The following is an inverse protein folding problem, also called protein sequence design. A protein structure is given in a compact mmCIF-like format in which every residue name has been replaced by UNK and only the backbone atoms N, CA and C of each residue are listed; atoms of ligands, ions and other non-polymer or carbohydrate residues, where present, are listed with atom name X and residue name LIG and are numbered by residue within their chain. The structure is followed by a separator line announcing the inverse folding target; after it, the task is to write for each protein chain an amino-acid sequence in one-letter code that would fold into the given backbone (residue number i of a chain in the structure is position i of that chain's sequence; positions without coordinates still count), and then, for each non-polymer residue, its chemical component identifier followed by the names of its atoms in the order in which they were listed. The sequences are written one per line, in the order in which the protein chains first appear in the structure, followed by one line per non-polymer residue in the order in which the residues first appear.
data_IF_833214580953
#
_entry.id   IF_833214580953
#
_cell.length_a   1.000
_cell.length_b   1.000
_cell.length_c   1.000
_cell.angle_alpha   90.00
_cell.angle_beta   90.00
_cell.angle_gamma   90.00
#
_symmetry.space_group_name_H-M   'P 1'
#
loop_
_entity.id
_entity.type
_entity.pdbx_description
1 polymer ?
#
# COMPACT_ATOMS: atom_id res chain seq x y z
N UNK A 1 -27.09 -95.43 -17.29
CA UNK A 1 -27.02 -93.75 -17.86
C UNK A 1 -26.30 -92.46 -16.43
N UNK A 2 -25.22 -92.11 -16.83
CA UNK A 2 -24.45 -90.89 -16.21
C UNK A 2 -24.97 -89.75 -16.40
N UNK A 3 -25.64 -88.79 -16.08
CA UNK A 3 -25.44 -87.30 -16.41
C UNK A 3 -24.77 -86.81 -15.72
N UNK A 4 -23.60 -85.99 -16.67
CA UNK A 4 -22.21 -85.31 -16.27
C UNK A 4 -22.99 -83.84 -16.46
N UNK A 5 -22.86 -83.14 -14.66
CA UNK A 5 -23.60 -81.75 -14.77
C UNK A 5 -21.87 -80.49 -14.79
N UNK A 6 -22.13 -80.09 -15.65
CA UNK A 6 -20.55 -78.83 -15.76
C UNK A 6 -20.88 -77.85 -15.10
N UNK A 7 -20.43 -78.03 -14.14
CA UNK A 7 -20.32 -76.12 -13.44
C UNK A 7 -19.42 -74.94 -14.36
N UNK A 8 -19.90 -73.70 -14.12
CA UNK A 8 -19.07 -73.12 -15.00
C UNK A 8 -19.05 -71.63 -13.37
N UNK A 9 -17.69 -71.87 -13.47
CA UNK A 9 -17.33 -71.27 -12.57
C UNK A 9 -16.99 -69.87 -13.13
N UNK A 10 -17.68 -69.05 -12.46
CA UNK A 10 -17.91 -67.02 -13.12
C UNK A 10 -16.45 -66.52 -11.79
N UNK A 11 -15.89 -66.26 -12.97
CA UNK A 11 -14.57 -65.69 -11.66
C UNK A 11 -14.53 -63.77 -11.87
N UNK A 12 -15.52 -63.19 -10.77
CA UNK A 12 -15.80 -61.70 -10.49
C UNK A 12 -14.49 -61.40 -10.26
N UNK A 13 -13.49 -60.80 -10.98
CA UNK A 13 -12.43 -59.78 -10.74
C UNK A 13 -12.95 -58.28 -10.14
N UNK A 14 -12.76 -58.54 -8.65
CA UNK A 14 -13.12 -57.13 -7.90
C UNK A 14 -11.81 -56.01 -8.52
N UNK A 15 -11.86 -55.20 -9.18
CA UNK A 15 -11.12 -54.29 -9.90
C UNK A 15 -11.28 -52.91 -8.15
N UNK A 16 -10.20 -53.45 -7.03
CA UNK A 16 -10.00 -52.29 -5.92
C UNK A 16 -9.70 -51.68 -6.40
N UNK A 17 -10.16 -50.25 -6.68
CA UNK A 17 -9.59 -49.03 -6.47
C UNK A 17 -8.82 -48.54 -5.69
N UNK A 18 -7.25 -48.68 -5.16
CA UNK A 18 -6.59 -47.93 -4.33
C UNK A 18 -6.86 -46.45 -4.07
N UNK A 19 -7.77 -46.35 -3.40
CA UNK A 19 -7.74 -44.68 -2.88
C UNK A 19 -6.59 -44.21 -2.21
N UNK A 20 -5.38 -44.04 -3.01
CA UNK A 20 -4.29 -43.55 -1.91
C UNK A 20 -4.37 -42.65 -1.14
N UNK A 21 -3.67 -42.01 -0.32
CA UNK A 21 -3.79 -41.81 0.84
C UNK A 21 -3.64 -40.52 0.49
N UNK A 22 -4.37 -39.19 0.42
CA UNK A 22 -4.59 -37.98 -0.12
C UNK A 22 -3.83 -36.98 1.36
N UNK A 23 -2.90 -37.08 0.87
CA UNK A 23 -1.70 -36.31 2.24
C UNK A 23 -2.28 -35.02 2.13
N UNK A 24 -3.43 -35.06 2.80
CA UNK A 24 -3.87 -33.45 3.15
C UNK A 24 -2.88 -32.40 3.55
N UNK A 25 -2.96 -31.82 2.63
CA UNK A 25 -1.65 -30.43 2.46
C UNK A 25 -2.15 -29.78 3.65
N UNK A 26 -0.71 -29.76 4.36
CA UNK A 26 -0.32 -28.97 5.75
C UNK A 26 -1.33 -27.40 5.75
N UNK A 27 -2.86 -27.09 6.64
CA UNK A 27 -2.63 -25.22 6.46
C UNK A 27 -2.11 -24.83 6.79
N UNK A 28 -2.09 -23.36 5.96
CA UNK A 28 -0.90 -22.17 6.25
C UNK A 28 -1.57 -21.60 6.25
N UNK A 29 -1.59 -20.47 7.58
CA UNK A 29 -1.63 -19.13 8.15
C UNK A 29 -0.90 -17.87 7.51
N UNK A 30 -0.95 -17.14 6.15
CA UNK A 30 -0.78 -16.14 5.97
C UNK A 30 -1.06 -14.86 6.67
N UNK A 31 -0.09 -13.81 7.55
CA UNK A 31 -0.22 -13.05 8.55
C UNK A 31 0.14 -11.84 7.45
N UNK A 32 -1.21 -10.79 7.39
CA UNK A 32 -1.05 -9.45 7.08
C UNK A 32 -0.83 -8.45 7.51
N UNK A 33 0.12 -7.44 7.05
CA UNK A 33 -0.32 -6.27 8.52
C UNK A 33 -0.68 -4.96 7.58
N UNK A 34 -1.03 -4.20 8.69
CA UNK A 34 -1.47 -3.06 8.22
C UNK A 34 -1.18 -1.91 8.71
N UNK A 35 -1.03 -0.62 8.84
CA UNK A 35 -0.99 0.00 9.53
C UNK A 35 -2.32 0.76 9.95
N UNK A 36 -3.21 0.93 9.11
CA UNK A 36 -4.42 1.72 9.58
C UNK A 36 -5.53 0.38 10.29
N UNK A 37 -6.66 1.14 10.58
CA UNK A 37 -7.10 0.56 11.12
C UNK A 37 -8.55 -0.44 10.97
N UNK A 38 -9.22 -1.21 11.16
CA UNK A 38 -10.34 -2.55 10.99
C UNK A 38 -11.03 -1.10 10.05
N UNK A 39 -11.57 -1.72 8.80
CA UNK A 39 -12.46 -1.00 8.27
C UNK A 39 -11.65 0.19 6.97
N UNK A 40 -10.59 0.48 6.98
CA UNK A 40 -9.80 0.58 6.42
C UNK A 40 -9.86 0.25 4.67
N UNK A 41 -10.03 1.22 3.57
CA UNK A 41 -10.12 0.25 2.38
C UNK A 41 -8.98 -0.60 1.77
N UNK A 42 -7.83 -0.58 2.21
CA UNK A 42 -6.77 -1.45 2.15
C UNK A 42 -6.70 -2.55 2.82
N UNK A 43 -7.29 -2.34 4.46
CA UNK A 43 -7.52 -3.28 5.13
C UNK A 43 -8.76 -4.41 4.80
N UNK A 44 -9.72 -3.87 4.05
CA UNK A 44 -10.73 -4.42 3.58
C UNK A 44 -10.62 -5.29 2.51
N UNK A 45 -9.90 -4.43 1.62
CA UNK A 45 -9.28 -5.71 0.23
C UNK A 45 -8.33 -6.51 0.48
N UNK A 46 -7.53 -6.81 1.43
CA UNK A 46 -7.08 -7.79 1.74
C UNK A 46 -7.32 -8.63 2.77
N UNK A 47 -8.43 -8.75 3.33
CA UNK A 47 -9.28 -9.55 3.95
C UNK A 47 -10.40 -10.48 3.06
N UNK A 48 -10.58 -9.19 1.97
CA UNK A 48 -11.78 -10.08 1.09
C UNK A 48 -10.78 -10.94 0.05
N UNK A 49 -9.45 -10.65 -0.26
CA UNK A 49 -8.62 -11.52 -0.90
C UNK A 49 -8.32 -12.67 -0.23
N UNK A 50 -8.34 -12.59 1.27
CA UNK A 50 -7.96 -13.82 2.41
C UNK A 50 -9.19 -14.64 1.92
N UNK A 51 -10.38 -14.37 2.15
CA UNK A 51 -11.74 -15.29 1.86
C UNK A 51 -11.79 -15.71 0.45
N UNK A 52 -11.39 -15.19 -0.66
CA UNK A 52 -11.49 -16.02 -1.60
C UNK A 52 -10.27 -16.76 -2.32
N UNK A 53 -9.07 -16.52 -1.83
CA UNK A 53 -8.07 -17.24 -1.81
C UNK A 53 -8.35 -18.65 -0.70
N UNK A 54 -8.89 -18.88 0.79
CA UNK A 54 -9.29 -19.61 1.58
C UNK A 54 -10.34 -20.75 0.26
N UNK A 55 -11.11 -20.05 -0.08
CA UNK A 55 -12.50 -20.56 -0.82
C UNK A 55 -11.43 -21.32 -1.92
N UNK A 56 -10.84 -20.45 -3.21
CA UNK A 56 -10.34 -21.52 -4.15
C UNK A 56 -8.96 -21.80 -3.96
N UNK A 57 -8.07 -22.27 -2.41
CA UNK A 57 -7.22 -23.28 -2.13
C UNK A 57 -7.91 -24.36 -0.71
N UNK A 58 -9.39 -24.60 -1.22
CA UNK A 58 -10.01 -25.78 -0.62
C UNK A 58 -9.41 -25.77 1.55
N UNK A 59 -9.85 -24.20 2.19
CA UNK A 59 -9.04 -23.95 3.26
C UNK A 59 -7.82 -24.22 3.19
N UNK A 60 -6.63 -24.74 2.69
CA UNK A 60 -5.59 -24.45 2.44
C UNK A 60 -4.63 -22.95 2.82
N UNK A 61 -5.11 -22.10 2.27
CA UNK A 61 -4.27 -20.86 2.44
C UNK A 61 -5.43 -19.94 3.38
N UNK A 62 -4.83 -19.59 4.34
CA UNK A 62 -6.06 -18.46 5.24
C UNK A 62 -5.00 -17.16 5.33
N UNK A 63 -5.64 -15.73 5.38
CA UNK A 63 -4.88 -14.93 5.94
C UNK A 63 -5.73 -13.89 7.29
N UNK A 64 -4.78 -13.95 8.01
CA UNK A 64 -4.78 -13.72 9.50
C UNK A 64 -4.16 -11.91 9.50
N UNK A 65 -5.37 -10.86 9.43
CA UNK A 65 -5.28 -9.48 9.32
C UNK A 65 -4.60 -9.13 10.79
N UNK A 66 -3.91 -8.16 10.40
CA UNK A 66 -3.32 -7.68 11.99
C UNK A 66 -3.42 -6.24 11.43
N UNK A 67 -4.27 -5.19 11.82
CA UNK A 67 -4.71 -3.98 11.29
C UNK A 67 -3.92 -3.39 12.35
N UNK A 68 -3.72 -1.62 12.37
CA UNK A 68 -3.96 -0.37 13.75
C UNK A 68 -2.24 -1.06 13.87
N UNK A 69 -1.26 -1.18 12.99
CA UNK A 69 0.22 -1.30 13.52
C UNK A 69 0.45 -2.54 14.62
N UNK A 70 -0.24 -3.47 14.93
CA UNK A 70 -0.10 -4.83 15.60
C UNK A 70 1.28 -5.19 15.64
N UNK A 71 1.42 -5.38 14.25
CA UNK A 71 2.79 -5.92 13.69
C UNK A 71 3.98 -5.01 13.49
N UNK A 72 3.92 -3.89 14.39
CA UNK A 72 4.67 -2.56 13.79
C UNK A 72 4.49 -1.54 12.70
N UNK A 73 5.58 -0.52 12.44
CA UNK A 73 5.05 0.18 11.41
C UNK A 73 5.48 -0.51 9.67
N UNK A 74 5.25 0.29 9.02
CA UNK A 74 5.65 -0.48 7.92
C UNK A 74 7.08 -0.71 7.58
N UNK A 75 8.36 -0.46 8.25
CA UNK A 75 9.69 -0.55 8.02
C UNK A 75 9.48 -2.10 8.67
N UNK A 76 8.95 -1.77 9.59
CA UNK A 76 8.94 -3.78 10.91
C UNK A 76 7.83 -4.78 9.74
N UNK A 77 7.20 -4.19 9.26
CA UNK A 77 6.58 -5.46 8.42
C UNK A 77 6.78 -5.43 7.59
N UNK A 78 7.89 -4.56 6.64
CA UNK A 78 8.91 -4.84 5.16
C UNK A 78 9.97 -6.17 5.89
N UNK A 79 10.25 -5.64 6.95
CA UNK A 79 11.87 -6.33 7.52
C UNK A 79 10.96 -7.82 7.80
N UNK A 80 9.94 -8.08 8.32
CA UNK A 80 9.01 -9.29 8.50
C UNK A 80 8.56 -9.79 7.42
N UNK A 81 8.08 -9.39 6.57
CA UNK A 81 7.71 -9.91 4.94
C UNK A 81 9.45 -10.43 4.35
N UNK A 82 10.20 -9.50 4.59
CA UNK A 82 11.93 -9.88 3.70
C UNK A 82 12.02 -11.47 4.54
N UNK A 83 11.99 -11.45 5.95
CA UNK A 83 12.61 -12.64 6.16
C UNK A 83 11.45 -14.20 6.58
N UNK A 84 10.31 -13.57 6.47
CA UNK A 84 9.08 -14.66 6.06
C UNK A 84 8.82 -14.58 7.22
N UNK A 85 8.61 -13.60 8.36
CA UNK A 85 8.21 -14.08 9.34
C UNK A 85 6.40 -13.75 9.35
N UNK A 86 6.07 -12.57 8.43
CA UNK A 86 4.58 -12.66 8.02
C UNK A 86 4.48 -12.96 6.06
N UNK A 87 3.90 -12.93 5.90
CA UNK A 87 3.50 -13.20 4.35
C UNK A 87 2.84 -12.07 3.67
N UNK A 88 1.92 -11.21 4.38
CA UNK A 88 1.70 -9.62 2.92
C UNK A 88 2.37 -8.51 4.41
N UNK A 89 2.76 -7.33 3.80
CA UNK A 89 2.68 -6.29 4.00
C UNK A 89 1.75 -5.02 3.47
N UNK A 90 1.06 -5.01 3.35
CA UNK A 90 0.76 -3.07 3.02
C UNK A 90 1.51 -2.11 3.08
N UNK A 91 1.89 -1.38 1.99
CA UNK A 91 3.16 -0.33 2.49
C UNK A 91 3.19 0.76 1.47
N UNK A 92 3.32 1.86 1.91
CA UNK A 92 3.49 2.95 1.15
C UNK A 92 4.56 3.32 0.26
N UNK A 93 4.68 3.42 -0.84
CA UNK A 93 5.93 3.53 -1.60
C UNK A 93 6.98 4.46 -1.37
N UNK A 94 6.37 5.11 -0.71
CA UNK A 94 7.27 6.45 0.38
C UNK A 94 8.34 5.69 1.41
N UNK A 95 7.83 4.63 2.11
CA UNK A 95 8.31 3.87 3.00
C UNK A 95 9.10 3.01 2.36
N UNK A 96 8.63 2.46 1.07
CA UNK A 96 9.02 1.28 0.46
C UNK A 96 10.31 1.52 -0.16
N UNK A 97 10.45 3.01 -1.26
CA UNK A 97 11.79 3.34 -2.10
C UNK A 97 12.78 3.38 -0.97
N UNK A 98 13.51 3.40 0.00
CA UNK A 98 14.38 3.55 0.66
C UNK A 98 15.21 2.12 0.34
N UNK A 99 14.03 0.63 0.23
CA UNK A 99 14.68 -0.49 0.11
C UNK A 99 14.40 -1.32 -1.40
N UNK A 100 13.61 -0.35 -2.00
CA UNK A 100 13.17 -1.06 -3.67
C UNK A 100 13.71 0.69 -4.27
N UNK A 101 14.73 0.52 -4.26
CA UNK A 101 15.24 2.50 -5.13
C UNK A 101 14.52 2.64 -6.52
N UNK A 102 14.26 1.82 -7.43
CA UNK A 102 13.36 2.21 -8.71
C UNK A 102 11.46 2.99 -8.03
N UNK A 103 11.59 2.43 -7.11
CA UNK A 103 9.92 2.87 -6.28
C UNK A 103 9.87 4.18 -6.28
N UNK A 104 11.12 5.15 -6.08
CA UNK A 104 11.23 6.17 -5.55
C UNK A 104 10.97 7.15 -7.18
N UNK A 105 10.53 6.74 -8.33
CA UNK A 105 10.15 7.70 -9.22
C UNK A 105 9.14 7.79 -8.89
N UNK A 106 7.94 7.54 -8.23
CA UNK A 106 6.44 7.67 -8.02
C UNK A 106 6.78 8.88 -6.48
N UNK A 107 7.82 8.49 -5.88
CA UNK A 107 7.84 9.83 -4.58
C UNK A 107 8.18 11.27 -5.13
N UNK A 108 8.85 11.30 -6.25
CA UNK A 108 9.19 12.37 -6.73
C UNK A 108 7.64 13.74 -6.70
N UNK A 109 7.85 14.89 -6.03
CA UNK A 109 6.81 15.77 -6.09
C UNK A 109 5.72 16.47 -7.45
N UNK A 110 4.79 15.95 -7.21
CA UNK A 110 3.89 16.64 -8.58
C UNK A 110 4.48 15.80 -9.67
N UNK A 111 4.99 14.44 -9.64
CA UNK A 111 4.96 13.72 -10.74
C UNK A 111 3.61 13.52 -11.35
N UNK A 112 2.49 13.04 -10.05
CA UNK A 112 1.36 12.91 -10.97
C UNK A 112 0.67 14.17 -11.54
N UNK A 113 -0.01 14.31 -11.83
CA UNK A 113 -0.61 15.61 -12.14
C UNK A 113 -2.18 15.26 -11.48
N UNK A 114 -2.05 14.61 -11.11
CA UNK A 114 -3.40 13.56 -10.38
C UNK A 114 -3.70 12.17 -10.54
N UNK A 115 -4.81 11.83 -9.03
CA UNK A 115 -5.10 10.62 -8.60
C UNK A 115 -5.35 9.75 -10.16
N UNK A 116 -6.46 10.25 -10.92
CA UNK A 116 -6.38 9.82 -12.43
C UNK A 116 -5.31 9.17 -13.06
N UNK A 117 -4.33 10.24 -13.43
CA UNK A 117 -3.26 9.74 -13.70
C UNK A 117 -2.28 8.75 -13.29
N UNK A 118 -2.12 8.86 -12.00
CA UNK A 118 -1.43 7.72 -11.20
C UNK A 118 -2.24 6.05 -11.45
N UNK A 119 -3.34 6.37 -11.21
CA UNK A 119 -4.43 5.32 -11.32
C UNK A 119 -3.98 4.46 -13.01
N UNK A 120 -3.91 5.32 -13.93
CA UNK A 120 -3.39 5.02 -15.72
C UNK A 120 -1.99 4.16 -15.61
N UNK A 121 -1.22 5.23 -14.82
CA UNK A 121 0.29 4.49 -14.66
C UNK A 121 0.19 3.29 -14.08
N UNK A 122 -0.27 3.22 -12.72
CA UNK A 122 -0.36 1.88 -11.86
C UNK A 122 -0.78 0.90 -12.43
N UNK A 123 -2.25 1.18 -13.21
CA UNK A 123 -2.67 -0.19 -14.13
C UNK A 123 -2.03 -0.60 -15.29
N UNK A 124 -1.06 0.48 -15.92
CA UNK A 124 -0.31 0.17 -16.87
C UNK A 124 0.90 -0.69 -17.07
N UNK A 125 1.56 -0.48 -18.16
CA UNK A 125 2.34 -1.12 -18.18
C UNK A 125 3.79 -0.87 -17.13
N UNK A 126 3.75 0.47 -16.83
CA UNK A 126 5.10 1.47 -16.17
C UNK A 126 4.61 0.37 -14.50
N UNK A 127 3.70 0.15 -14.10
CA UNK A 127 3.03 -0.24 -12.96
C UNK A 127 3.55 -1.37 -12.48
N UNK A 128 3.35 -2.41 -13.84
CA UNK A 128 3.47 -3.74 -14.12
C UNK A 128 4.89 -4.19 -13.48
N UNK A 129 5.96 -2.72 -14.29
CA UNK A 129 7.28 -3.00 -14.49
C UNK A 129 7.69 -3.04 -12.91
N UNK A 130 7.19 -1.91 -12.39
CA UNK A 130 7.29 -1.76 -10.74
C UNK A 130 7.17 -2.96 -10.63
N UNK A 131 6.41 -3.51 -10.25
CA UNK A 131 5.82 -4.98 -9.45
C UNK A 131 6.97 -6.17 -10.21
N UNK A 132 7.30 -6.17 -11.38
CA UNK A 132 8.16 -7.00 -11.65
C UNK A 132 9.61 -6.75 -10.82
N UNK A 133 9.87 -5.25 -10.78
CA UNK A 133 11.20 -4.88 -10.36
C UNK A 133 11.37 -5.03 -8.61
N UNK A 134 10.02 -4.98 -7.80
CA UNK A 134 10.02 -5.20 -6.38
C UNK A 134 10.47 -7.41 -6.53
N UNK A 135 9.89 -7.67 -7.11
CA UNK A 135 9.68 -9.19 -7.77
C UNK A 135 11.36 -9.51 -7.60
N UNK A 136 11.78 -9.07 -8.47
CA UNK A 136 13.66 -9.34 -9.19
C UNK A 136 14.72 -8.13 -8.45
N UNK A 137 14.41 -7.18 -7.41
CA UNK A 137 15.13 -6.97 -6.81
C UNK A 137 16.32 -7.39 -5.67
N UNK A 138 16.00 -9.06 -5.40
CA UNK A 138 16.63 -9.77 -4.42
C UNK A 138 16.57 -9.30 -2.88
N UNK A 139 15.68 -8.86 -2.96
CA UNK A 139 15.27 -8.04 -1.38
C UNK A 139 13.96 -8.67 -0.62
N UNK A 140 13.61 -10.03 -1.05
CA UNK A 140 13.09 -10.75 -0.76
C UNK A 140 11.32 -11.03 -0.49
N UNK A 141 11.21 -9.73 -1.66
CA UNK A 141 9.87 -9.75 -1.24
C UNK A 141 8.90 -9.61 -2.77
N UNK A 142 8.19 -9.82 -3.15
CA UNK A 142 7.03 -9.96 -4.39
C UNK A 142 6.15 -8.87 -4.37
N UNK A 143 5.92 -8.39 -5.22
CA UNK A 143 5.03 -7.38 -5.88
C UNK A 143 3.89 -7.87 -6.43
N UNK A 144 2.56 -8.20 -5.31
CA UNK A 144 1.28 -8.63 -6.32
C UNK A 144 0.69 -7.37 -6.79
N UNK A 145 0.29 -6.27 -5.91
CA UNK A 145 -1.04 -5.16 -6.58
C UNK A 145 -0.55 -3.88 -6.25
N UNK A 146 -0.91 -2.63 -6.65
CA UNK A 146 -1.28 -1.75 -6.21
C UNK A 146 -2.13 -1.21 -5.70
N UNK A 147 -2.38 -0.17 -4.78
CA UNK A 147 -3.81 0.16 -3.94
C UNK A 147 -3.39 1.52 -4.04
N UNK A 148 -4.71 2.57 -4.24
CA UNK A 148 -5.01 3.92 -4.06
C UNK A 148 -4.78 4.57 -2.37
N UNK A 149 -4.32 5.69 -2.66
CA UNK A 149 -3.89 6.48 -1.26
C UNK A 149 -4.36 7.85 -1.26
N UNK A 150 -5.34 8.33 -2.66
CA UNK A 150 -5.24 10.01 -3.26
C UNK A 150 -3.96 10.55 -2.44
N UNK A 151 -4.33 11.91 -2.25
CA UNK A 151 -3.26 12.88 -2.86
C UNK A 151 -3.12 13.16 -1.43
N UNK A 152 -1.67 13.80 -1.00
CA UNK A 152 -1.21 13.80 0.79
C UNK A 152 -1.24 15.52 0.41
N UNK A 153 -1.51 15.90 1.95
CA UNK A 153 -1.44 17.47 2.09
C UNK A 153 -1.14 18.17 3.29
N UNK A 154 -0.69 19.30 3.44
CA UNK A 154 0.01 19.40 4.72
C UNK A 154 -1.25 19.16 5.73
N UNK A 155 -1.15 19.28 7.16
CA UNK A 155 -1.88 19.53 8.28
C UNK A 155 -1.09 19.75 9.57
N UNK A 156 -1.56 20.98 10.40
CA UNK A 156 -0.42 21.52 11.42
C UNK A 156 -1.74 21.39 12.77
N UNK A 157 -1.00 21.88 13.82
CA UNK A 157 -1.39 22.15 15.11
C UNK A 157 -1.32 23.78 15.21
N UNK A 158 -0.50 25.00 14.64
CA UNK A 158 -0.45 25.64 14.74
C UNK A 158 -1.18 27.48 14.04
N UNK A 159 -1.10 26.77 13.17
CA UNK A 159 -1.95 28.13 12.08
C UNK A 159 -2.01 27.39 10.03
N UNK A 160 -3.09 28.35 9.68
CA UNK A 160 -3.76 27.65 8.26
C UNK A 160 -2.40 27.68 7.64
N UNK A 161 -1.85 27.02 6.91
CA UNK A 161 -0.82 27.38 5.74
C UNK A 161 -1.44 27.72 4.38
N UNK A 162 -1.66 28.38 4.36
CA UNK A 162 -1.87 29.60 2.44
C UNK A 162 -1.05 29.56 1.99
N UNK A 163 0.25 29.72 2.04
CA UNK A 163 1.42 30.13 1.35
C UNK A 163 2.97 29.47 1.50
N UNK A 164 3.88 29.06 1.31
CA UNK A 164 4.76 28.46 1.67
C UNK A 164 5.57 29.29 2.76
N UNK A 165 5.50 30.65 2.71
CA UNK A 165 5.48 31.53 3.74
C UNK A 165 5.37 31.36 5.44
N UNK A 166 4.06 30.17 5.56
CA UNK A 166 3.60 29.79 6.49
C UNK A 166 4.21 28.65 7.05
N UNK A 167 4.74 27.76 6.14
CA UNK A 167 5.55 26.39 6.40
C UNK A 167 6.80 27.38 6.97
N UNK A 168 7.05 27.85 7.05
CA UNK A 168 8.51 28.27 7.93
C UNK A 168 9.18 28.20 9.00
N UNK A 169 9.91 27.69 9.29
CA UNK A 169 10.08 27.61 10.86
C UNK A 169 9.50 25.93 11.10
N UNK A 170 7.90 25.39 10.84
CA UNK A 170 6.92 24.51 10.65
C UNK A 170 8.17 23.28 11.18
N UNK A 171 8.21 22.39 12.17
CA UNK A 171 8.61 20.96 11.97
C UNK A 171 7.24 19.83 11.47
N UNK A 172 7.84 19.46 10.58
CA UNK A 172 6.80 18.84 9.19
C UNK A 172 6.99 17.04 9.39
N UNK A 173 6.11 16.45 10.01
CA UNK A 173 6.59 14.94 10.29
C UNK A 173 6.50 14.18 8.51
N UNK A 174 7.44 13.84 8.20
CA UNK A 174 7.50 13.17 6.67
C UNK A 174 7.90 11.49 7.02
N UNK A 175 7.77 10.86 5.86
CA UNK A 175 7.88 8.84 5.67
C UNK A 175 9.00 9.27 6.05
N UNK A 176 9.62 7.68 6.72
CA UNK A 176 11.38 7.87 6.67
C UNK A 176 11.63 8.05 5.15
N UNK A 177 11.91 8.42 4.14
CA UNK A 177 12.38 8.61 2.78
C UNK A 177 13.01 10.10 2.97
N UNK A 178 14.45 10.34 2.14
CA UNK A 178 15.47 11.66 2.26
C UNK A 178 14.94 12.52 0.99
N UNK A 179 14.02 12.05 0.32
CA UNK A 179 13.29 12.80 -0.44
C UNK A 179 12.40 13.33 0.05
N UNK A 180 11.25 12.95 0.55
CA UNK A 180 10.46 13.49 1.53
C UNK A 180 10.47 14.54 2.43
N UNK A 181 12.23 14.35 3.05
CA UNK A 181 12.56 15.60 4.05
C UNK A 181 13.19 16.80 3.23
N UNK A 182 13.60 16.35 1.98
CA UNK A 182 13.97 17.35 1.41
C UNK A 182 12.79 18.15 0.56
N UNK A 183 12.34 17.76 0.16
CA UNK A 183 10.52 18.22 0.14
C UNK A 183 10.29 19.36 0.54
N UNK A 184 9.74 18.65 1.71
CA UNK A 184 9.35 19.42 3.25
C UNK A 184 10.19 20.56 3.32
N UNK A 185 11.91 20.27 3.62
CA UNK A 185 12.96 21.57 3.52
C UNK A 185 12.52 22.49 2.07
N UNK A 186 12.65 22.30 1.09
CA UNK A 186 12.19 23.18 -0.35
C UNK A 186 10.91 24.14 -0.06
N UNK A 187 10.31 23.30 0.52
CA UNK A 187 8.70 24.15 0.51
C UNK A 187 8.82 25.34 1.49
N UNK A 188 9.82 25.62 2.86
CA UNK A 188 10.41 26.26 3.42
C UNK A 188 9.84 25.47 5.16
N UNK A 189 9.78 24.47 5.26
CA UNK A 189 9.38 23.94 6.30
C UNK A 189 10.77 22.77 6.88
N UNK A 190 11.00 22.23 8.11
CA UNK A 190 11.46 21.58 8.35
C UNK A 190 11.21 20.09 8.54
N UNK A 191 11.77 19.13 7.27
CA UNK A 191 11.19 17.94 7.42
C UNK A 191 11.63 17.14 8.46
N UNK A 192 10.98 16.27 8.99
CA UNK A 192 11.02 15.01 10.02
C UNK A 192 10.65 13.89 10.22
N UNK A 193 12.03 13.01 9.60
CA UNK A 193 11.81 11.62 9.28
C UNK A 193 11.13 10.94 10.15
N UNK A 194 9.86 10.20 10.21
CA UNK A 194 9.51 9.35 11.64
C UNK A 194 8.64 7.94 10.86
N UNK A 195 8.68 7.20 12.32
CA UNK A 195 7.20 6.05 11.42
C UNK A 195 5.84 6.70 11.62
N UNK A 196 5.12 6.24 11.05
CA UNK A 196 3.41 6.10 10.98
C UNK A 196 3.27 6.25 12.45
N UNK A 197 3.33 5.10 13.39
CA UNK A 197 3.24 4.97 14.70
C UNK A 197 3.58 6.18 16.00
N UNK A 198 4.13 6.98 15.29
CA UNK A 198 4.86 7.83 16.43
C UNK A 198 3.85 9.52 16.06
N UNK A 199 3.30 9.22 14.83
CA UNK A 199 2.66 10.50 14.46
C UNK A 199 1.62 11.31 15.45
N UNK A 200 0.66 10.57 15.79
CA UNK A 200 -0.02 11.30 16.52
C UNK A 200 0.43 12.03 17.63
N UNK A 201 1.33 11.04 18.19
CA UNK A 201 1.63 11.26 20.01
C UNK A 201 2.78 12.72 19.71
N UNK A 202 3.43 12.80 18.24
CA UNK A 202 4.64 13.55 18.10
C UNK A 202 3.81 15.12 18.16
N UNK A 203 2.54 14.77 17.07
CA UNK A 203 1.91 16.26 16.66
C UNK A 203 1.37 16.60 17.94
N UNK A 204 0.80 15.77 19.09
CA UNK A 204 0.16 16.09 20.49
C UNK A 204 0.52 16.33 21.47
N UNK A 205 2.03 16.26 21.37
CA UNK A 205 3.43 16.74 22.02
C UNK A 205 4.10 17.74 22.00
N UNK A 206 3.56 18.21 20.26
CA UNK A 206 4.36 19.36 19.66
C UNK A 206 5.77 18.77 19.31
N UNK A 207 6.26 18.02 19.46
CA UNK A 207 7.53 17.31 18.78
C UNK A 207 8.02 17.85 17.03
N UNK A 208 6.37 17.55 16.55
CA UNK A 208 6.36 18.01 15.80
C UNK A 208 5.29 18.81 15.52
N UNK A 209 5.17 20.40 14.40
CA UNK A 209 4.28 21.11 14.31
C UNK A 209 3.11 20.73 13.22
N UNK A 210 3.04 19.90 12.50
CA UNK A 210 2.53 19.27 11.63
C UNK A 210 3.02 17.65 10.93
N UNK A 211 2.08 17.41 9.77
CA UNK A 211 2.61 16.24 9.43
C UNK A 211 2.07 16.76 7.73
N UNK A 212 1.88 15.23 6.87
CA UNK A 212 1.72 15.21 5.52
C UNK A 212 1.03 13.97 5.47
N UNK A 213 -0.13 13.86 4.98
CA UNK A 213 -1.13 12.59 4.45
C UNK A 213 -2.61 13.14 3.93
N UNK A 214 -2.88 12.27 3.40
CA UNK A 214 -4.57 11.84 2.28
C UNK A 214 -5.01 12.03 3.18
N UNK A 215 -6.79 12.63 3.33
CA UNK A 215 -7.60 12.96 4.01
C UNK A 215 -8.28 11.27 5.20
N UNK A 216 -8.26 10.36 4.43
CA UNK A 216 -8.79 9.06 5.41
C UNK A 216 -7.60 8.96 6.46
N UNK A 217 -6.30 9.07 5.84
CA UNK A 217 -5.36 8.84 7.19
C UNK A 217 -5.55 9.93 7.91
N UNK A 218 -4.99 11.40 7.67
CA UNK A 218 -5.80 12.14 8.82
C UNK A 218 -6.83 12.17 9.56
N UNK A 219 -7.80 11.20 9.33
CA UNK A 219 -9.47 11.53 9.99
C UNK A 219 -9.52 9.89 10.70
N UNK A 220 -9.38 9.05 9.82
CA UNK A 220 -9.43 7.55 10.49
C UNK A 220 -8.66 6.99 11.58
N UNK A 221 -7.12 7.48 11.40
CA UNK A 221 -6.23 7.61 11.85
C UNK A 221 -6.06 8.60 13.45
N UNK A 222 -7.28 9.38 13.57
CA UNK A 222 -7.39 10.23 14.76
C UNK A 222 -6.27 11.85 14.48
N UNK A 223 -6.10 11.88 13.74
CA UNK A 223 -4.67 12.89 13.80
C UNK A 223 -5.53 14.36 13.75
N UNK A 224 -6.63 14.26 13.12
CA UNK A 224 -7.70 15.48 13.53
C UNK A 224 -7.72 16.33 14.67
N UNK A 225 -8.22 15.05 15.78
CA UNK A 225 -8.17 15.21 16.87
C UNK A 225 -6.99 16.62 17.47
N UNK A 226 -6.12 16.50 17.33
CA UNK A 226 -4.50 17.24 17.06
C UNK A 226 -4.22 17.84 16.52
N UNK A 227 -4.57 17.97 15.59
CA UNK A 227 -3.95 19.11 14.24
C UNK A 227 -5.25 19.43 13.66
N UNK A 228 -5.80 21.09 13.57
CA UNK A 228 -6.88 21.99 13.10
C UNK A 228 -7.03 22.33 11.82
N UNK A 229 -5.65 22.11 11.14
CA UNK A 229 -5.37 22.88 9.97
C UNK A 229 -5.39 22.15 9.28
N UNK A 230 -6.08 21.67 7.92
CA UNK A 230 -5.68 20.72 6.67
C UNK A 230 -5.58 21.06 5.41
N UNK A 231 -4.30 21.35 4.77
CA UNK A 231 -4.16 22.54 3.84
C UNK A 231 -4.32 21.91 2.70
N UNK A 232 -4.80 21.93 1.52
CA UNK A 232 -5.08 21.46 0.10
C UNK A 232 -4.21 21.93 -0.83
N UNK A 233 -2.98 20.92 -0.49
CA UNK A 233 -1.78 21.73 -1.70
C UNK A 233 -1.25 19.94 -2.46
N UNK A 234 -2.22 19.02 -2.37
CA UNK A 234 -1.70 18.18 -3.15
C UNK A 234 -0.38 17.60 -3.79
N UNK A 235 0.73 17.82 -2.77
CA UNK A 235 2.47 18.24 -3.13
C UNK A 235 2.90 16.36 -3.64
N UNK A 236 1.98 15.16 -3.27
CA UNK A 236 2.42 14.15 -3.54
C UNK A 236 1.18 13.48 -3.73
N UNK A 237 0.97 12.05 -4.38
CA UNK A 237 -0.02 11.08 -5.05
C UNK A 237 0.86 9.92 -4.66
N UNK A 238 1.18 9.39 -3.44
CA UNK A 238 1.78 8.44 -3.60
C UNK A 238 0.78 7.26 -3.56
N UNK A 239 1.21 6.00 -4.30
CA UNK A 239 0.22 5.05 -4.56
C UNK A 239 0.74 4.16 -3.62
N UNK A 240 -0.15 2.93 -2.69
CA UNK A 240 0.32 1.84 -1.87
C UNK A 240 0.71 0.50 -2.34
N UNK A 241 1.28 0.01 -2.13
CA UNK A 241 1.64 -1.51 -2.86
C UNK A 241 1.14 -2.76 -1.43
N UNK A 242 0.56 -3.68 -1.91
CA UNK A 242 0.61 -5.02 -1.26
C UNK A 242 1.68 -5.91 -1.78
N UNK A 243 2.84 -6.14 -0.72
CA UNK A 243 4.31 -6.95 -1.18
C UNK A 243 3.65 -8.22 -0.15
N UNK A 244 4.14 -9.15 -0.82
CA UNK A 244 4.50 -10.51 -0.39
C UNK A 244 6.03 -11.19 -0.24
N UNK A 245 6.14 -11.59 1.15
CA UNK A 245 7.19 -12.70 1.15
C UNK A 245 7.82 -13.65 0.40
N UNK A 246 8.92 -13.04 -0.44
CA UNK A 246 9.43 -14.53 -1.33
C UNK A 246 9.90 -15.61 -0.83
N UNK A 247 9.98 -15.69 0.65
CA UNK A 247 10.57 -16.77 1.24
C UNK A 247 9.17 -17.90 1.51
N UNK A 248 7.83 -17.00 1.64
CA UNK A 248 7.06 -17.59 2.00
C UNK A 248 6.13 -18.09 0.24
N UNK A 249 5.85 -17.23 -0.58
CA UNK A 249 6.11 -17.64 -2.00
C UNK A 249 6.54 -18.70 -2.87
N UNK A 250 7.94 -18.76 -2.17
CA UNK A 250 8.81 -20.19 -3.40
C UNK A 250 7.87 -21.31 -2.25
N UNK A 251 7.09 -21.49 -1.41
CA UNK A 251 6.83 -22.56 -1.08
C UNK A 251 5.40 -23.13 -1.41
N UNK A 252 4.54 -22.17 -2.08
CA UNK A 252 3.34 -22.14 -2.96
C UNK A 252 3.52 -22.54 -4.25
N UNK A 253 2.65 -23.55 -4.00
CA UNK A 253 2.23 -24.39 -5.18
C UNK A 253 2.17 -22.95 -6.85
N UNK A 254 2.50 -23.76 -8.08
CA UNK A 254 1.73 -22.60 -8.99
C UNK A 254 0.63 -22.39 -9.33
N UNK A 255 -0.39 -23.30 -8.50
CA UNK A 255 -2.12 -22.65 -8.85
C UNK A 255 -2.58 -21.41 -7.56
N UNK A 256 -1.44 -22.15 -6.43
CA UNK A 256 -1.63 -20.92 -5.09
C UNK A 256 -1.43 -19.69 -5.86
N UNK A 257 0.21 -19.57 -6.09
CA UNK A 257 0.62 -18.32 -7.07
C UNK A 257 0.28 -17.41 -7.48
N UNK A 258 -1.06 -18.12 -8.47
CA UNK A 258 -1.74 -17.75 -9.66
C UNK A 258 -3.07 -17.42 -9.06
N UNK A 259 -3.33 -17.70 -8.22
CA UNK A 259 -4.88 -17.53 -7.62
C UNK A 259 -4.24 -16.29 -6.62
N UNK A 260 -2.88 -16.20 -5.90
CA UNK A 260 -2.74 -14.92 -5.40
C UNK A 260 -2.69 -14.08 -6.15
N UNK A 261 -2.17 -13.60 -7.13
CA UNK A 261 -1.75 -12.75 -8.32
C UNK A 261 -3.11 -12.59 -9.08
N UNK A 262 -3.86 -13.42 -8.91
CA UNK A 262 -5.46 -12.88 -9.33
C UNK A 262 -6.29 -11.98 -8.39
N UNK A 263 -5.96 -12.69 -7.64
CA UNK A 263 -7.28 -12.12 -6.22
C UNK A 263 -6.49 -10.83 -6.06
N UNK A 264 -5.23 -10.75 -5.97
CA UNK A 264 -4.21 -9.34 -5.50
C UNK A 264 -4.55 -8.22 -6.42
N UNK A 265 -4.97 -8.90 -7.64
CA UNK A 265 -5.37 -7.60 -9.10
C UNK A 265 -7.16 -7.11 -8.36
N UNK A 266 -8.16 -7.97 -8.19
CA UNK A 266 -9.12 -7.83 -7.96
C UNK A 266 -9.21 -7.22 -6.32
N UNK A 267 -8.46 -7.80 -5.86
CA UNK A 267 -8.65 -6.58 -4.40
C UNK A 267 -7.86 -5.06 -4.80
N UNK A 268 -6.69 -4.98 -5.54
CA UNK A 268 -6.59 -3.34 -6.00
C UNK A 268 -8.34 -2.79 -7.21
N UNK A 269 -9.01 -3.49 -7.57
CA UNK A 269 -10.14 -2.46 -8.22
C UNK A 269 -11.13 -2.68 -6.89
N UNK A 270 -11.13 -3.63 -6.29
CA UNK A 270 -11.94 -3.71 -5.07
C UNK A 270 -11.79 -2.34 -3.99
N UNK A 271 -10.51 -2.16 -3.36
CA UNK A 271 -9.89 -0.91 -3.10
C UNK A 271 -10.30 0.59 -3.80
N UNK A 272 -9.62 0.11 -4.44
CA UNK A 272 -9.67 1.81 -5.32
C UNK A 272 -11.63 2.40 -5.07
N UNK A 273 -12.52 1.18 -5.31
CA UNK A 273 -13.75 1.74 -5.16
C UNK A 273 -14.41 1.89 -3.46
N UNK A 274 -13.66 1.49 -2.89
CA UNK A 274 -14.08 1.83 -1.56
C UNK A 274 -13.02 3.05 -1.01
N UNK A 275 -11.95 3.34 -1.71
CA UNK A 275 -11.39 4.19 -1.64
C UNK A 275 -11.89 5.96 -2.03
N UNK A 276 -12.62 6.04 -2.88
CA UNK A 276 -13.28 6.77 -3.19
C UNK A 276 -14.28 7.39 -2.58
N UNK A 277 -15.63 6.57 -1.73
CA UNK A 277 -16.13 6.46 -0.78
C UNK A 277 -15.65 7.13 0.24
N UNK A 278 -14.63 6.17 0.71
CA UNK A 278 -14.04 6.51 2.22
C UNK A 278 -13.02 8.04 2.39
N UNK A 279 -12.80 8.29 0.92
CA UNK A 279 -12.25 9.87 1.00
C UNK A 279 -13.02 11.10 1.16
N UNK A 280 -14.54 10.44 0.80
CA UNK A 280 -15.66 12.14 0.97
C UNK A 280 -15.88 11.91 2.30
N UNK A 281 -16.32 10.33 2.66
CA UNK A 281 -16.18 10.18 3.99
C UNK A 281 -15.58 11.25 4.97
N UNK A 282 -14.45 11.17 5.03
CA UNK A 282 -12.98 11.75 5.98
C UNK A 282 -13.09 13.07 5.75
N UNK A 283 -13.23 13.70 4.18
CA UNK A 283 -13.69 15.36 4.25
C UNK A 283 -14.86 15.78 4.88
N UNK A 284 -15.43 14.98 4.77
CA UNK A 284 -17.36 15.53 5.59
C UNK A 284 -16.90 15.57 6.96
N UNK A 285 -16.03 14.31 7.96
CA UNK A 285 -16.17 14.08 8.82
C UNK A 285 -15.41 15.20 9.45
N UNK A 286 -14.39 15.53 8.55
CA UNK A 286 -13.00 16.25 9.00
C UNK A 286 -14.01 18.16 8.94
N UNK A 287 -14.77 18.28 8.64
CA UNK A 287 -15.31 19.61 8.19
C UNK A 287 -16.13 19.62 9.10
N UNK A 288 -17.25 18.51 9.84
CA UNK A 288 -18.29 18.51 10.79
C UNK A 288 -17.43 18.50 12.24
N UNK A 289 -15.84 17.63 12.22
CA UNK A 289 -15.07 18.47 13.58
C UNK A 289 -14.66 19.64 13.99
N UNK A 290 -15.33 20.85 13.00
CA UNK A 290 -14.82 21.93 12.73
C UNK A 290 -12.79 22.12 11.95
N UNK A 291 -12.29 20.64 11.41
CA UNK A 291 -11.24 21.38 10.83
C UNK A 291 -11.24 22.65 9.71
N UNK A 292 -10.08 23.34 10.40
CA UNK A 292 -10.31 24.37 8.69
C UNK A 292 -9.70 23.39 7.82
N UNK A 293 -10.44 23.71 6.76
CA UNK A 293 -9.64 23.59 5.57
C UNK A 293 -9.77 24.55 4.69
N UNK A 294 -7.95 24.20 4.39
CA UNK A 294 -7.47 25.88 3.30
C UNK A 294 -7.29 25.34 1.89
N UNK A 295 -7.73 25.73 0.58
CA UNK A 295 -7.78 25.78 -0.31
C UNK A 295 -6.56 26.88 -0.59
N UNK A 296 -5.22 26.19 -1.08
CA UNK A 296 -4.12 27.26 -1.98
C UNK A 296 -4.41 27.48 -3.19
N UNK A 297 -4.44 28.30 -3.24
CA UNK A 297 -4.52 29.84 -4.99
C UNK A 297 -4.06 28.78 -5.57
N UNK A 298 -4.27 28.76 -6.82
CA UNK A 298 -3.41 28.59 -8.41
C UNK A 298 -2.19 28.39 -8.23
N UNK A 299 -1.48 30.42 -7.93
CA UNK A 299 -0.37 31.25 -7.37
C UNK A 299 0.16 30.56 -7.01
N UNK A 300 -0.26 29.88 -5.67
CA UNK A 300 0.23 29.71 -4.21
C UNK A 300 0.57 27.97 -4.85
N UNK A 301 -0.05 27.37 -5.29
CA UNK A 301 0.18 25.58 -5.71
C UNK A 301 1.33 25.67 -6.65
N UNK A 302 1.28 26.75 -7.54
CA UNK A 302 2.55 26.83 -8.74
C UNK A 302 3.89 26.96 -7.76
N UNK A 303 3.72 28.26 -6.52
CA UNK A 303 4.59 28.56 -6.30
C UNK A 303 5.61 27.08 -5.61
N UNK A 304 4.37 26.20 -4.50
CA UNK A 304 4.58 25.17 -3.88
C UNK A 304 5.63 24.00 -4.83
N UNK A 305 5.11 23.73 -5.97
CA UNK A 305 5.40 23.23 -7.49
C UNK A 305 6.93 23.81 -7.98
N UNK A 306 7.28 25.18 -8.38
CA UNK A 306 8.33 25.10 -8.06
C UNK A 306 9.76 25.37 -7.24
N UNK A 307 9.12 25.51 -5.88
CA UNK A 307 9.89 25.21 -4.61
C UNK A 307 10.53 23.89 -4.43
N UNK A 308 10.29 22.95 -5.36
CA UNK A 308 10.14 21.41 -4.95
C UNK A 308 11.45 21.08 -6.30
N UNK A 309 11.96 22.23 -7.23
CA UNK A 309 12.87 22.44 -8.18
C UNK A 309 14.49 21.55 -7.94
N UNK A 310 14.43 22.13 -6.35
CA UNK A 310 15.71 21.39 -5.93
C UNK A 310 15.81 19.52 -5.62
N UNK A 311 14.66 18.55 -5.31
CA UNK A 311 14.27 17.59 -5.10
C UNK A 311 14.51 17.09 -6.79
N UNK A 312 13.87 17.47 -7.93
CA UNK A 312 13.85 17.34 -9.49
C UNK A 312 15.15 17.13 -9.95
N UNK A 313 15.98 18.59 -9.38
CA UNK A 313 17.29 18.39 -9.86
C UNK A 313 18.40 17.59 -9.57
N UNK A 314 18.05 16.93 -8.04
CA UNK A 314 19.03 15.90 -7.25
C UNK A 314 18.56 14.41 -7.94
N UNK A 315 17.33 14.26 -7.72
CA UNK A 315 16.73 13.14 -7.89
C UNK A 315 16.00 12.52 -9.02
N UNK A 316 15.25 13.65 -9.76
CA UNK A 316 14.74 13.39 -11.38
C UNK A 316 15.64 12.98 -12.54
N UNK A 317 17.12 13.03 -12.44
CA UNK A 317 17.59 12.66 -13.38
C UNK A 317 18.20 10.80 -13.99
N UNK A 318 18.30 10.51 -12.27
CA UNK A 318 18.03 8.86 -12.33
C UNK A 318 16.69 8.07 -12.68
N UNK A 319 15.51 9.02 -12.92
CA UNK A 319 14.32 8.59 -13.02
C UNK A 319 14.00 8.73 -14.83
N UNK A 320 14.61 10.08 -15.29
CA UNK A 320 14.48 10.41 -15.98
C UNK A 320 13.51 9.97 -17.24
N UNK A 321 14.27 8.44 -17.90
CA UNK A 321 13.22 7.70 -19.04
C UNK A 321 12.31 7.17 -18.38
N UNK A 322 11.84 6.67 -16.89
CA UNK A 322 10.18 6.63 -16.40
C UNK A 322 9.79 7.58 -16.06
N UNK A 323 10.08 8.77 -15.64
CA UNK A 323 9.21 10.17 -15.58
C UNK A 323 8.46 10.84 -16.98
N UNK A 324 9.73 10.31 -18.32
CA UNK A 324 8.74 10.86 -19.15
C UNK A 324 8.08 9.65 -20.15
N UNK A 325 8.35 8.46 -19.54
CA UNK A 325 6.59 7.35 -20.22
C UNK A 325 5.67 7.69 -19.28
N UNK A 326 5.57 8.15 -18.08
CA UNK A 326 4.89 8.69 -17.01
C UNK A 326 4.20 10.10 -17.74
N UNK A 327 4.91 11.18 -17.92
CA UNK A 327 3.95 11.86 -18.65
C UNK A 327 3.62 12.00 -19.51
N UNK A 328 3.82 11.02 -20.55
CA UNK A 328 2.89 10.06 -21.76
C UNK A 328 1.79 9.98 -21.70
N UNK A 329 1.50 9.34 -20.32
CA UNK A 329 0.27 8.30 -20.41
C UNK A 329 -0.65 9.80 -19.99
N UNK A 330 -2.20 9.23 -20.58
CA UNK A 330 -3.40 10.27 -20.78
C UNK A 330 -4.19 9.54 -19.40
#
# INVERSE_FOLDING_TARGET
MKILATFLATTITAIAFASGPTVAQQKLVLKASDVHPTGYPTVVAVENLGKKLEAATNGRLSVAMYPSMQLGGEKEAVEQAQIGAIAFARVSVGALGPVIDDLNVFNLPYVFRNTTHMQHVIDGPIGQELLDKVTNSGKGLVGLCWMDAGARNFYNTKKPIKTMADLRGMKVRVMGNPMFVEMANSMGGNGVAMGYDQVFSALQTGVVDGAENNPPSFVFDNHYQVAKYYTVDEHLIVPEMLVFSKKIWDTLSKDEQTALLKFSKEAQQEERKLWESYERQAMDKAKAAGIEIIQVSDADKKAFQDAVKPVWDKYGPKYEATVKRIQEVK
#
